data_IF_223264375924
#
_entry.id   IF_223264375924
#
_cell.length_a   1.000
_cell.length_b   1.000
_cell.length_c   1.000
_cell.angle_alpha   90.00
_cell.angle_beta   90.00
_cell.angle_gamma   90.00
#
_symmetry.space_group_name_H-M   'P 1'
#
loop_
_entity.id
_entity.type
_entity.pdbx_description
1 polymer ?
#
# COMPACT_ATOMS: atom_id res chain seq x y z
N UNK A 1 8.81 -79.79 3.27
CA UNK A 1 8.94 -78.65 2.74
C UNK A 1 7.52 -77.68 3.09
N UNK A 2 8.19 -76.75 4.03
CA UNK A 2 7.34 -76.25 4.61
C UNK A 2 7.40 -74.64 4.13
N UNK A 3 6.06 -74.02 3.41
CA UNK A 3 5.84 -73.08 2.30
C UNK A 3 5.30 -71.94 3.71
N UNK A 4 6.25 -71.01 4.40
CA UNK A 4 5.77 -70.21 5.49
C UNK A 4 5.32 -69.51 4.61
N UNK A 5 3.46 -69.13 5.59
CA UNK A 5 2.40 -67.79 5.20
C UNK A 5 2.92 -66.46 5.49
N UNK A 6 3.97 -66.44 6.09
CA UNK A 6 4.34 -64.88 6.22
C UNK A 6 4.87 -64.34 5.29
N UNK A 7 4.89 -64.29 4.06
CA UNK A 7 5.22 -63.24 2.82
C UNK A 7 4.09 -62.90 2.09
N UNK A 8 2.77 -63.82 1.86
CA UNK A 8 1.70 -63.22 1.58
C UNK A 8 1.02 -61.80 2.46
N UNK A 9 0.86 -61.83 3.62
CA UNK A 9 0.37 -61.10 4.46
C UNK A 9 0.82 -59.77 4.54
N UNK A 10 2.07 -59.69 4.08
CA UNK A 10 2.96 -58.16 4.08
C UNK A 10 3.40 -57.61 2.46
N UNK A 11 2.76 -58.70 2.10
CA UNK A 11 2.44 -57.92 0.63
C UNK A 11 1.40 -57.23 0.29
N UNK A 12 0.16 -57.52 0.84
CA UNK A 12 -1.00 -57.05 1.03
C UNK A 12 -0.82 -55.70 1.40
N UNK A 13 -0.29 -55.41 2.98
CA UNK A 13 0.02 -54.47 3.95
C UNK A 13 0.65 -53.32 3.21
N UNK A 14 1.78 -53.58 2.24
CA UNK A 14 2.86 -52.79 1.53
C UNK A 14 2.01 -52.15 0.25
N UNK A 15 0.66 -52.97 -0.07
CA UNK A 15 0.29 -52.61 -1.71
C UNK A 15 -1.03 -51.86 -1.11
N UNK A 16 -1.26 -52.15 0.05
CA UNK A 16 -2.66 -51.40 0.87
C UNK A 16 -1.93 -49.79 0.48
N UNK A 17 -0.67 -49.76 1.80
CA UNK A 17 -0.17 -48.69 1.73
C UNK A 17 0.32 -47.57 0.63
N UNK A 18 0.73 -48.07 -0.64
CA UNK A 18 0.80 -47.85 -1.53
C UNK A 18 0.05 -47.27 -2.38
N UNK A 19 -1.23 -47.93 -2.60
CA UNK A 19 -2.64 -47.59 -3.11
C UNK A 19 -3.12 -46.43 -2.57
N UNK A 20 -2.65 -46.15 -1.33
CA UNK A 20 -3.34 -45.10 -0.20
C UNK A 20 -2.70 -43.79 -0.55
N UNK A 21 -0.91 -43.67 -0.82
CA UNK A 21 -0.48 -42.97 -1.01
C UNK A 21 -0.70 -42.23 -2.39
N UNK A 22 -0.93 -43.44 -3.40
CA UNK A 22 -1.14 -43.11 -4.92
C UNK A 22 -2.17 -42.17 -5.01
N UNK A 23 -3.54 -42.75 -4.40
CA UNK A 23 -4.96 -42.10 -4.20
C UNK A 23 -4.52 -40.20 -3.84
N UNK A 24 -3.90 -40.04 -2.29
CA UNK A 24 -3.49 -38.98 -2.08
C UNK A 24 -2.80 -37.88 -3.18
N UNK A 25 -1.69 -38.77 -4.07
CA UNK A 25 -0.95 -38.19 -5.08
C UNK A 25 -2.11 -37.82 -6.02
N UNK A 26 -3.02 -38.32 -6.80
CA UNK A 26 -3.56 -38.30 -7.78
C UNK A 26 -4.45 -37.45 -7.32
N UNK A 27 -5.47 -36.73 -5.73
CA UNK A 27 -5.52 -35.57 -5.20
C UNK A 27 -4.97 -34.59 -5.56
N UNK A 28 -3.64 -34.18 -4.98
CA UNK A 28 -3.11 -33.12 -4.79
C UNK A 28 -2.81 -32.75 -6.80
N UNK A 29 -2.63 -33.77 -7.44
CA UNK A 29 -2.37 -33.62 -8.75
C UNK A 29 -3.21 -32.92 -9.62
N UNK A 30 -4.77 -33.45 -9.04
CA UNK A 30 -6.22 -32.85 -9.76
C UNK A 30 -6.27 -31.18 -8.85
N UNK A 31 -6.32 -31.21 -7.97
CA UNK A 31 -6.12 -29.72 -7.33
C UNK A 31 -4.94 -29.08 -7.83
N UNK A 32 -4.06 -29.61 -8.18
CA UNK A 32 -2.89 -28.48 -8.56
C UNK A 32 -3.18 -28.15 -9.87
N UNK A 33 -3.74 -28.57 -10.67
CA UNK A 33 -4.37 -28.16 -11.78
C UNK A 33 -5.67 -27.78 -12.12
N UNK A 34 -6.67 -27.93 -10.77
CA UNK A 34 -7.38 -27.02 -11.02
C UNK A 34 -6.97 -25.41 -10.91
N UNK A 35 -6.18 -25.19 -9.94
CA UNK A 35 -5.76 -24.09 -9.22
C UNK A 35 -4.68 -23.80 -10.41
N UNK A 36 -3.84 -23.89 -11.07
CA UNK A 36 -2.84 -23.41 -12.06
C UNK A 36 -3.51 -23.38 -13.23
N UNK A 37 -4.47 -23.96 -13.56
CA UNK A 37 -5.00 -24.10 -15.24
C UNK A 37 -6.71 -23.48 -15.52
N UNK A 38 -7.02 -24.06 -14.15
CA UNK A 38 -9.02 -23.67 -13.98
C UNK A 38 -8.86 -22.30 -13.19
N UNK A 39 -8.02 -21.56 -12.20
CA UNK A 39 -8.28 -20.31 -11.92
C UNK A 39 -7.07 -19.73 -12.02
N UNK A 40 -6.62 -19.87 -12.97
CA UNK A 40 -5.04 -19.40 -13.43
C UNK A 40 -5.46 -17.87 -13.26
N UNK A 41 -6.31 -17.10 -14.29
CA UNK A 41 -6.63 -15.94 -14.54
C UNK A 41 -7.40 -15.10 -13.01
N UNK A 42 -8.06 -15.83 -12.30
CA UNK A 42 -8.72 -15.59 -11.10
C UNK A 42 -6.89 -14.98 -10.43
N UNK A 43 -6.33 -16.11 -9.96
CA UNK A 43 -5.32 -15.57 -9.53
C UNK A 43 -4.00 -14.79 -9.55
N UNK A 44 -4.30 -14.51 -11.38
CA UNK A 44 -3.12 -13.58 -11.74
C UNK A 44 -3.69 -12.09 -11.64
N UNK A 45 -5.30 -12.01 -11.75
CA UNK A 45 -6.38 -10.62 -11.52
C UNK A 45 -5.44 -10.32 -10.01
N UNK A 46 -5.81 -11.39 -8.79
CA UNK A 46 -5.54 -11.09 -7.51
C UNK A 46 -4.46 -10.65 -7.60
N UNK A 47 -2.93 -11.81 -7.87
CA UNK A 47 -1.98 -11.11 -7.73
C UNK A 47 -1.37 -9.31 -8.38
N UNK A 48 -2.01 -9.27 -9.35
CA UNK A 48 -1.76 -8.05 -10.18
C UNK A 48 -2.29 -6.95 -9.40
N UNK A 49 -3.61 -6.94 -8.43
CA UNK A 49 -4.22 -6.05 -7.79
C UNK A 49 -3.44 -5.87 -6.81
N UNK A 50 -3.18 -7.18 -5.97
CA UNK A 50 -2.19 -6.40 -4.93
C UNK A 50 -0.69 -6.12 -4.84
N UNK A 51 -0.17 -6.71 -5.56
CA UNK A 51 1.32 -6.22 -6.10
C UNK A 51 1.30 -4.77 -6.69
N UNK A 52 0.70 -5.08 -7.74
CA UNK A 52 0.75 -3.39 -8.43
C UNK A 52 0.16 -2.32 -7.72
N UNK A 53 0.76 -1.81 -7.16
CA UNK A 53 0.62 -0.47 -6.96
C UNK A 53 0.63 0.52 -8.09
N UNK A 54 -0.59 0.96 -8.64
CA UNK A 54 -1.03 2.00 -9.84
C UNK A 54 -0.39 2.93 -9.17
N UNK A 55 1.25 3.49 -9.52
CA UNK A 55 1.13 5.39 -8.70
C UNK A 55 1.14 5.79 -9.96
N UNK A 56 -0.72 6.46 -9.74
CA UNK A 56 -0.69 7.42 -11.08
C UNK A 56 0.52 9.00 -11.08
N UNK A 57 1.71 8.97 -11.22
CA UNK A 57 2.28 10.08 -11.79
C UNK A 57 1.55 11.25 -12.13
N UNK A 58 0.84 12.43 -11.14
CA UNK A 58 0.36 13.53 -11.94
C UNK A 58 1.85 14.03 -12.70
N UNK A 59 0.96 14.66 -13.89
CA UNK A 59 1.56 14.76 -14.91
C UNK A 59 1.89 16.72 -14.42
N UNK A 60 3.43 16.98 -14.32
CA UNK A 60 3.68 18.45 -13.79
C UNK A 60 2.75 19.48 -14.70
N UNK A 61 2.88 20.09 -13.80
CA UNK A 61 1.91 21.93 -14.98
C UNK A 61 3.01 22.68 -15.54
N UNK A 62 2.59 22.99 -16.98
CA UNK A 62 3.84 23.89 -17.57
C UNK A 62 3.94 25.36 -16.69
N UNK A 63 5.02 25.03 -17.63
CA UNK A 63 5.40 27.01 -17.25
C UNK A 63 5.20 27.83 -17.97
N UNK A 64 4.82 28.94 -18.12
CA UNK A 64 4.28 30.17 -18.61
C UNK A 64 5.78 30.71 -18.59
N UNK A 65 5.96 31.83 -20.07
CA UNK A 65 7.56 32.32 -20.28
C UNK A 65 6.80 33.66 -20.83
N UNK A 66 7.31 34.64 -20.45
CA UNK A 66 7.02 35.88 -21.54
C UNK A 66 8.31 36.25 -22.14
N UNK A 67 8.31 36.79 -23.53
CA UNK A 67 9.27 37.07 -24.56
C UNK A 67 9.45 38.01 -24.05
N UNK A 68 10.80 38.88 -23.54
CA UNK A 68 11.33 40.42 -23.17
C UNK A 68 12.70 40.06 -24.24
N UNK A 69 11.72 40.97 -25.74
CA UNK A 69 12.95 40.77 -26.68
C UNK A 69 13.38 39.41 -27.16
N UNK A 70 14.42 38.87 -27.03
CA UNK A 70 14.78 37.46 -27.53
C UNK A 70 14.81 36.29 -26.34
N UNK A 71 14.66 36.87 -24.91
CA UNK A 71 14.93 36.18 -24.17
C UNK A 71 13.34 35.68 -23.23
N UNK A 72 13.30 34.18 -22.99
CA UNK A 72 12.45 33.97 -22.49
C UNK A 72 12.67 33.90 -20.72
N UNK A 73 11.54 35.02 -20.20
CA UNK A 73 11.67 35.12 -18.50
C UNK A 73 10.00 34.60 -18.27
N UNK A 74 10.07 33.75 -17.01
CA UNK A 74 9.50 32.76 -16.72
C UNK A 74 8.55 33.49 -15.72
N UNK A 75 7.12 33.54 -16.28
CA UNK A 75 6.71 34.64 -15.81
C UNK A 75 5.67 33.37 -14.32
N UNK A 76 5.19 32.24 -14.57
CA UNK A 76 4.85 31.21 -13.59
C UNK A 76 5.42 30.10 -13.53
N UNK A 77 5.86 29.61 -12.41
CA UNK A 77 6.85 28.57 -12.48
C UNK A 77 5.86 27.49 -11.35
N UNK A 78 6.42 26.58 -11.39
CA UNK A 78 5.90 24.99 -10.31
C UNK A 78 6.43 25.03 -8.70
N UNK A 79 5.52 25.41 -7.71
CA UNK A 79 6.22 25.44 -6.31
C UNK A 79 6.01 23.68 -5.90
N UNK A 80 7.24 24.22 -5.26
CA UNK A 80 7.17 22.60 -4.65
C UNK A 80 6.24 22.66 -3.13
N UNK A 81 5.06 22.34 -2.91
CA UNK A 81 4.95 22.20 -2.20
C UNK A 81 4.32 20.54 -1.14
N UNK A 82 4.00 21.01 0.05
CA UNK A 82 3.75 19.29 1.18
C UNK A 82 2.76 19.57 1.34
N UNK A 83 1.72 18.16 1.12
CA UNK A 83 0.44 17.86 1.75
C UNK A 83 1.32 17.03 3.33
N UNK A 84 0.31 17.01 4.47
CA UNK A 84 0.44 16.34 5.65
C UNK A 84 -0.97 15.83 5.61
N UNK A 85 -0.89 14.28 5.84
CA UNK A 85 -1.55 13.52 6.39
C UNK A 85 -1.64 12.62 7.36
N UNK A 86 -2.44 11.84 7.94
CA UNK A 86 -2.46 11.12 9.07
C UNK A 86 -3.00 9.59 8.92
N UNK A 87 -2.69 8.82 9.93
CA UNK A 87 -3.12 7.27 9.69
C UNK A 87 -3.61 7.52 11.26
N UNK A 88 -4.93 7.67 11.56
CA UNK A 88 -5.96 7.38 12.52
C UNK A 88 -6.03 6.30 13.25
N UNK A 89 -5.20 5.16 12.71
CA UNK A 89 -4.42 4.19 13.69
C UNK A 89 -3.51 3.96 14.82
N UNK A 90 -2.46 5.15 13.96
CA UNK A 90 -1.04 5.32 14.68
C UNK A 90 -0.72 6.54 15.34
N UNK A 91 -2.26 7.64 14.95
CA UNK A 91 -2.07 8.71 16.09
C UNK A 91 -2.34 8.10 17.59
N UNK A 92 -0.88 8.86 18.30
CA UNK A 92 -1.37 8.93 20.15
C UNK A 92 -1.54 9.88 20.49
N UNK A 93 -1.27 11.40 20.02
CA UNK A 93 -1.71 12.67 20.81
C UNK A 93 -2.31 13.31 19.73
N UNK A 94 -3.31 13.33 19.74
CA UNK A 94 -4.59 13.91 18.40
C UNK A 94 -4.75 15.59 18.98
N UNK A 95 -4.30 16.07 20.21
CA UNK A 95 -4.19 17.41 20.38
C UNK A 95 -3.04 18.30 19.99
N UNK A 96 -1.81 17.31 20.27
CA UNK A 96 -0.70 17.83 19.78
C UNK A 96 -0.49 18.16 18.56
N UNK A 97 -1.24 17.42 17.64
CA UNK A 97 -1.20 17.20 16.19
C UNK A 97 -2.06 18.68 15.59
N UNK A 98 -3.18 18.90 16.13
CA UNK A 98 -4.21 20.18 16.07
C UNK A 98 -3.61 20.95 16.56
N UNK A 99 -2.78 21.24 17.69
CA UNK A 99 -2.42 22.67 18.11
C UNK A 99 -1.22 23.00 16.99
N UNK A 100 -0.23 21.97 16.89
CA UNK A 100 0.90 22.10 15.68
C UNK A 100 0.25 22.38 14.72
N UNK A 101 -0.83 21.97 13.78
CA UNK A 101 -1.27 21.94 12.45
C UNK A 101 -1.82 23.64 12.66
N UNK A 102 -2.58 24.34 13.69
CA UNK A 102 -3.01 25.09 13.97
C UNK A 102 -1.93 26.57 13.78
N UNK A 103 -0.73 26.25 14.15
CA UNK A 103 0.17 26.81 14.81
C UNK A 103 0.95 26.98 13.76
N UNK A 104 0.93 26.26 12.76
CA UNK A 104 2.40 26.31 11.21
C UNK A 104 1.69 26.41 10.71
N UNK A 105 0.24 25.49 9.76
CA UNK A 105 -0.45 25.65 8.53
C UNK A 105 -0.99 26.78 8.01
N UNK A 106 -0.88 28.17 8.77
CA UNK A 106 -1.39 29.17 8.31
C UNK A 106 -2.47 29.27 7.43
N UNK A 107 -3.35 28.39 7.92
CA UNK A 107 -4.98 28.17 7.16
C UNK A 107 -5.20 27.12 6.23
N UNK A 108 -3.74 26.62 5.47
CA UNK A 108 -4.12 25.55 4.23
C UNK A 108 -4.23 24.06 5.11
N UNK A 109 -5.35 24.34 6.00
CA UNK A 109 -5.86 22.89 7.06
C UNK A 109 -7.15 22.48 6.12
N UNK A 110 -7.35 21.17 6.06
CA UNK A 110 -8.51 21.00 5.74
C UNK A 110 -9.86 21.15 6.69
N UNK A 111 -10.70 21.71 6.03
CA UNK A 111 -11.92 21.86 7.24
C UNK A 111 -12.69 20.47 7.82
N UNK A 112 -12.48 20.87 9.23
CA UNK A 112 -13.01 19.54 10.19
C UNK A 112 -11.94 18.30 10.44
N UNK A 113 -10.62 18.95 9.95
CA UNK A 113 -9.40 18.00 10.27
C UNK A 113 -9.09 17.73 11.00
N UNK A 114 -9.65 17.43 12.55
CA UNK A 114 -9.70 16.60 13.95
C UNK A 114 -10.52 15.53 13.89
N UNK A 115 -11.59 15.74 13.41
CA UNK A 115 -12.74 15.06 13.25
C UNK A 115 -11.95 14.03 12.08
N UNK A 116 -11.14 14.13 10.89
CA UNK A 116 -10.31 13.16 10.61
C UNK A 116 -9.52 12.23 11.09
N UNK A 117 -9.00 13.02 12.30
CA UNK A 117 -7.95 12.15 12.56
C UNK A 117 -8.93 11.24 13.83
N UNK A 118 -10.20 10.91 13.86
CA UNK A 118 -10.95 10.24 14.86
C UNK A 118 -11.46 8.74 13.88
N UNK A 119 -11.34 9.51 12.44
CA UNK A 119 -11.74 8.31 11.43
C UNK A 119 -11.08 6.92 11.15
N UNK A 120 -11.15 5.98 12.13
CA UNK A 120 -10.67 4.59 11.90
C UNK A 120 -12.27 4.31 11.08
N UNK A 121 -11.90 2.94 10.55
CA UNK A 121 -10.29 2.52 9.97
C UNK A 121 -9.22 3.00 9.38
N UNK A 122 -9.73 4.03 8.57
CA UNK A 122 -8.57 4.60 7.76
C UNK A 122 -7.21 4.60 8.29
N UNK A 123 -6.58 4.44 7.24
CA UNK A 123 -5.20 4.62 7.29
C UNK A 123 -4.31 5.86 6.53
N UNK A 124 -5.30 6.80 6.03
CA UNK A 124 -4.85 7.63 5.23
C UNK A 124 -5.65 9.18 5.00
N UNK A 125 -5.65 9.62 6.01
CA UNK A 125 -6.51 10.88 5.87
C UNK A 125 -5.49 12.53 5.66
N UNK A 126 -5.95 13.71 4.63
CA UNK A 126 -5.27 14.55 4.12
C UNK A 126 -6.08 15.35 5.29
N UNK A 127 -4.58 16.20 6.03
CA UNK A 127 -4.86 17.03 6.99
C UNK A 127 -4.52 18.76 6.25
N UNK A 128 -3.86 18.64 5.72
CA UNK A 128 -3.38 19.66 4.89
C UNK A 128 -3.26 19.70 3.52
N UNK A 129 -3.67 20.91 2.48
CA UNK A 129 -3.51 20.76 1.09
C UNK A 129 -1.97 21.36 0.48
N UNK A 130 -1.64 22.21 0.86
CA UNK A 130 -0.65 23.00 0.21
C UNK A 130 0.25 23.79 1.76
N UNK A 131 1.61 23.63 2.10
CA UNK A 131 2.27 23.89 2.84
C UNK A 131 4.05 24.00 2.40
N UNK A 132 4.55 25.03 2.97
CA UNK A 132 5.44 25.01 2.48
C UNK A 132 7.08 24.03 2.90
N UNK A 133 7.94 23.87 2.46
CA UNK A 133 8.84 23.36 2.87
C UNK A 133 9.17 23.52 4.25
N UNK A 134 9.13 25.21 4.71
CA UNK A 134 9.65 25.29 6.09
C UNK A 134 8.51 24.96 7.51
N UNK A 135 7.40 24.94 6.67
CA UNK A 135 6.60 24.55 7.69
C UNK A 135 6.52 23.44 7.85
N UNK A 136 6.58 22.47 6.80
CA UNK A 136 6.71 21.00 6.93
C UNK A 136 7.83 20.40 7.84
N UNK A 137 9.12 21.13 7.51
CA UNK A 137 9.97 20.99 9.23
C UNK A 137 9.76 21.50 9.84
N UNK A 138 9.20 22.08 9.81
CA UNK A 138 8.50 22.62 11.60
C UNK A 138 7.78 21.38 12.30
N UNK A 139 6.60 20.95 11.82
CA UNK A 139 6.03 20.27 11.52
C UNK A 139 6.66 18.68 11.62
N UNK A 140 7.81 18.42 11.34
CA UNK A 140 8.28 17.19 10.92
C UNK A 140 9.64 16.97 12.36
N UNK A 141 10.23 17.94 13.03
CA UNK A 141 10.60 18.10 13.97
C UNK A 141 9.91 18.36 15.37
N UNK A 142 8.66 18.29 15.23
CA UNK A 142 7.51 17.79 16.42
C UNK A 142 7.85 16.56 16.32
N UNK A 143 8.22 15.41 15.69
CA UNK A 143 8.70 13.94 15.39
C UNK A 143 6.57 13.26 16.36
N UNK A 144 5.68 14.05 15.54
CA UNK A 144 4.09 13.47 15.52
C UNK A 144 3.95 11.82 15.01
N UNK A 145 3.46 11.36 15.92
CA UNK A 145 3.31 9.37 15.82
C UNK A 145 2.12 9.78 14.84
N UNK A 146 2.21 9.15 13.45
CA UNK A 146 1.03 8.54 12.38
C UNK A 146 0.78 9.78 11.50
N UNK A 147 2.00 10.70 11.64
CA UNK A 147 1.68 11.76 10.30
C UNK A 147 3.08 11.50 9.51
N UNK A 148 2.50 11.90 8.36
CA UNK A 148 3.11 11.65 6.92
C UNK A 148 3.13 12.51 6.33
N UNK A 149 4.33 13.13 5.22
CA UNK A 149 4.27 13.75 4.60
C UNK A 149 4.20 13.92 2.87
N UNK A 150 3.37 14.17 2.26
CA UNK A 150 3.56 13.78 0.90
C UNK A 150 4.48 15.32 -0.46
N UNK A 151 4.82 15.32 -0.99
CA UNK A 151 5.55 15.97 -1.72
C UNK A 151 4.56 16.18 -3.31
N UNK A 152 3.84 17.81 -3.80
CA UNK A 152 3.22 17.58 -4.34
C UNK A 152 4.30 19.29 -5.45
N UNK A 153 3.08 19.18 -6.43
CA UNK A 153 3.60 20.69 -7.52
C UNK A 153 1.99 21.71 -7.11
N UNK A 154 2.44 22.72 -7.24
CA UNK A 154 1.61 24.36 -7.28
C UNK A 154 1.66 24.60 -8.09
#
# INVERSE_FOLDING_TARGET
MSVSPTRFIRRSRVGFLFSIVLVVSAIFVVQLFVVQVVRHDYYVTQADNEQIKKFTLKAQRGEIYAMDGSDPKPLVMNETVYKVWADPTQVSDKQAVVDTLNSVAGGNIVDGFAKLIDKKPSRYQILTKYITRTQAELIKKKKLAGIGFEVGTR
#
